data_IF_903730541519
#
_entry.id   IF_903730541519
#
_cell.length_a   1.000
_cell.length_b   1.000
_cell.length_c   1.000
_cell.angle_alpha   90.00
_cell.angle_beta   90.00
_cell.angle_gamma   90.00
#
_symmetry.space_group_name_H-M   'P 1'
#
loop_
_entity.id
_entity.type
_entity.pdbx_description
1 polymer ?
#
# COMPACT_ATOMS: atom_id res chain seq x y z
N UNK A 1 14.08 6.50 -11.73
CA UNK A 1 13.15 5.97 -12.37
C UNK A 1 12.45 4.76 -11.08
N UNK A 2 10.98 4.83 -10.59
CA UNK A 2 10.56 4.07 -9.62
C UNK A 2 10.44 2.89 -10.00
N UNK A 3 11.35 1.58 -9.81
CA UNK A 3 11.63 0.54 -10.38
C UNK A 3 9.99 -0.47 -9.74
N UNK A 4 9.51 -0.39 -10.38
CA UNK A 4 7.77 -1.85 -9.68
C UNK A 4 8.61 -2.53 -9.06
N UNK A 5 9.56 -3.19 -9.04
CA UNK A 5 10.15 -4.59 -8.31
C UNK A 5 10.42 -3.95 -6.96
N UNK A 6 10.83 -2.76 -6.94
CA UNK A 6 11.22 -2.08 -5.08
C UNK A 6 9.72 -2.11 -4.54
N UNK A 7 9.11 -1.65 -4.94
CA UNK A 7 7.72 -1.48 -4.56
C UNK A 7 7.02 -3.03 -4.49
N UNK A 8 7.12 -3.81 -5.33
CA UNK A 8 6.63 -5.32 -5.48
C UNK A 8 7.18 -6.27 -4.24
N UNK A 9 8.42 -5.63 -3.49
CA UNK A 9 10.10 -6.43 -3.15
C UNK A 9 9.57 -5.36 -1.36
N UNK A 10 9.27 -4.19 -1.50
CA UNK A 10 8.88 -3.95 -0.26
C UNK A 10 7.45 -4.12 0.62
N UNK A 11 6.40 -4.12 -0.75
CA UNK A 11 5.15 -5.11 -0.03
C UNK A 11 5.17 -6.72 0.41
N UNK A 12 5.94 -7.84 -0.77
CA UNK A 12 6.52 -8.68 0.44
C UNK A 12 6.89 -8.72 1.54
N UNK A 13 8.05 -8.32 1.79
CA UNK A 13 8.69 -7.87 2.79
C UNK A 13 7.82 -7.31 3.94
N UNK A 14 6.44 -6.50 4.03
CA UNK A 14 5.92 -6.00 4.65
C UNK A 14 4.21 -7.20 4.78
N UNK A 15 4.53 -8.51 3.84
CA UNK A 15 3.45 -8.84 3.77
C UNK A 15 2.11 -8.19 3.36
N UNK A 16 2.27 -7.00 2.92
CA UNK A 16 0.98 -6.06 2.06
C UNK A 16 0.77 -6.37 1.04
N UNK A 17 0.03 -6.08 0.52
CA UNK A 17 -0.87 -6.00 -0.50
C UNK A 17 0.00 -4.76 -1.82
N UNK A 18 0.73 -5.48 -3.20
CA UNK A 18 1.33 -4.30 -3.79
C UNK A 18 0.65 -3.17 -3.88
N UNK A 19 -0.68 -2.91 -4.26
CA UNK A 19 -1.70 -1.89 -4.43
C UNK A 19 -1.86 -1.61 -3.24
N UNK A 20 -1.55 -1.78 -1.74
CA UNK A 20 -1.44 -1.29 -1.00
C UNK A 20 -0.09 -0.25 -0.80
N UNK A 21 1.28 -0.49 -1.07
CA UNK A 21 2.55 -0.27 -1.38
C UNK A 21 2.66 1.03 -2.89
N UNK A 22 2.03 0.41 -3.60
CA UNK A 22 1.64 1.47 -4.52
C UNK A 22 1.18 2.65 -4.21
N UNK A 23 0.02 2.73 -3.58
CA UNK A 23 -0.66 3.70 -3.16
C UNK A 23 0.69 4.62 -1.68
N UNK A 24 0.66 3.89 -0.94
CA UNK A 24 1.33 4.77 -0.15
C UNK A 24 3.02 5.57 -0.51
N UNK A 25 3.48 4.61 -1.76
CA UNK A 25 4.75 5.17 -2.36
C UNK A 25 4.37 7.01 -3.25
N UNK A 26 3.20 6.63 -4.21
CA UNK A 26 2.10 7.16 -4.30
C UNK A 26 1.66 9.04 -3.61
N UNK A 27 1.01 8.58 -2.64
CA UNK A 27 1.24 9.40 -0.96
C UNK A 27 2.65 10.12 -0.77
N UNK A 28 3.76 9.11 -0.94
CA UNK A 28 5.24 9.42 -0.24
C UNK A 28 5.86 10.06 -1.43
N UNK A 29 5.14 10.37 -2.81
CA UNK A 29 6.24 10.44 -3.89
C UNK A 29 7.67 10.01 -4.36
N UNK A 30 6.92 8.58 -3.98
CA UNK A 30 8.67 7.51 -3.71
C UNK A 30 9.40 8.09 -2.71
N UNK A 31 9.26 8.89 -1.64
CA UNK A 31 9.69 9.15 -0.42
C UNK A 31 9.71 7.80 0.21
N UNK A 32 10.94 6.70 0.56
CA UNK A 32 10.67 5.71 0.96
C UNK A 32 10.44 5.60 3.04
N UNK A 33 10.93 6.45 3.26
CA UNK A 33 11.11 6.90 4.72
C UNK A 33 9.60 8.00 4.92
N UNK A 34 9.37 8.36 3.81
CA UNK A 34 8.02 8.62 4.14
C UNK A 34 6.60 7.88 3.94
N UNK A 35 7.19 6.74 3.01
CA UNK A 35 6.45 5.62 2.52
C UNK A 35 6.14 4.70 3.91
N UNK A 36 7.37 4.33 4.75
CA UNK A 36 7.44 3.96 5.92
C UNK A 36 6.90 4.40 7.03
N UNK A 37 6.85 5.81 7.08
CA UNK A 37 5.86 6.76 7.95
C UNK A 37 4.45 6.56 8.29
N UNK A 38 4.19 6.49 6.72
CA UNK A 38 2.54 5.84 6.55
C UNK A 38 1.99 4.62 6.42
N UNK A 39 2.79 4.09 6.35
CA UNK A 39 3.05 2.52 6.43
C UNK A 39 2.51 2.10 7.96
N UNK A 40 3.71 2.57 9.10
CA UNK A 40 3.29 2.72 10.27
C UNK A 40 2.38 3.64 11.06
N UNK A 41 1.90 4.63 10.88
CA UNK A 41 1.03 5.07 11.01
C UNK A 41 -0.46 5.06 10.93
N UNK A 42 -0.70 3.77 9.35
CA UNK A 42 -1.82 3.26 9.11
C UNK A 42 -2.74 4.50 8.54
N UNK A 43 -2.45 5.13 7.64
CA UNK A 43 -2.99 6.01 6.61
C UNK A 43 -4.24 5.83 6.19
N UNK A 44 -5.30 6.32 6.36
CA UNK A 44 -6.88 5.55 5.74
C UNK A 44 -6.78 6.30 4.03
N UNK A 45 -6.06 7.08 3.98
CA UNK A 45 -6.12 7.47 2.48
C UNK A 45 -5.08 6.98 1.38
N UNK A 46 -4.66 5.63 1.90
CA UNK A 46 -4.06 4.92 1.29
C UNK A 46 -5.10 3.86 1.04
N UNK A 47 -6.00 3.54 1.81
CA UNK A 47 -7.25 2.35 1.38
C UNK A 47 -7.87 3.00 -0.55
N UNK A 48 -8.31 3.89 0.00
CA UNK A 48 -9.22 3.90 -1.80
C UNK A 48 -8.54 4.32 -2.74
N UNK A 49 -6.99 4.53 -2.68
CA UNK A 49 -6.16 4.99 -3.51
C UNK A 49 -5.78 3.27 -3.92
N UNK A 50 -5.45 2.41 -3.19
CA UNK A 50 -4.66 0.98 -3.33
C UNK A 50 -6.17 0.25 -3.94
N UNK A 51 -7.45 -0.02 -3.43
CA UNK A 51 -8.75 -0.68 -4.25
C UNK A 51 -8.74 0.57 -5.35
N UNK A 52 -8.57 1.43 -5.54
CA UNK A 52 -8.56 2.45 -6.98
C UNK A 52 -8.57 1.29 -7.83
N UNK A 53 -7.11 0.68 -7.63
CA UNK A 53 -5.96 -0.11 -8.60
C UNK A 53 -6.22 -1.10 -8.59
N UNK A 54 -7.40 -1.47 -8.27
CA UNK A 54 -7.34 -3.12 -8.35
C UNK A 54 -8.93 -3.47 -8.27
N UNK A 55 -9.45 -4.54 -8.51
CA UNK A 55 -10.98 -5.12 -8.73
C UNK A 55 -11.46 -6.00 -7.53
N UNK A 56 -10.06 -5.98 -6.42
CA UNK A 56 -9.93 -7.04 -5.51
C UNK A 56 -11.05 -6.51 -4.26
N UNK A 57 -11.66 -7.55 -3.94
CA UNK A 57 -12.88 -7.10 -2.77
C UNK A 57 -11.87 -7.52 -1.21
N UNK A 58 -10.62 -7.40 -1.13
CA UNK A 58 -9.95 -7.23 -0.21
C UNK A 58 -8.51 -7.29 -0.92
N UNK A 59 -7.82 -6.60 0.25
CA UNK A 59 -6.21 -6.06 0.51
C UNK A 59 -5.49 -6.55 1.51
N UNK A 60 -4.10 -6.75 1.72
CA UNK A 60 -3.97 -7.48 3.28
C UNK A 60 -2.77 -6.21 3.25
N UNK A 61 -3.15 -5.49 4.59
CA UNK A 61 -2.25 -4.64 5.20
C UNK A 61 -1.24 -5.15 6.70
N UNK A 62 0.29 -6.02 5.66
CA UNK A 62 0.67 -6.67 6.44
C UNK A 62 -0.08 -8.37 7.42
N UNK A 63 -0.31 -7.82 8.12
CA UNK A 63 -0.83 -9.15 9.45
C UNK A 63 -2.39 -8.92 8.86
N UNK A 64 -2.99 -7.70 8.57
CA UNK A 64 -4.46 -7.21 8.55
C UNK A 64 -5.03 -7.32 7.30
N UNK A 65 -6.05 -7.74 6.89
CA UNK A 65 -6.85 -7.66 5.98
C UNK A 65 -8.43 -6.63 5.75
N UNK A 66 -7.98 -5.92 4.83
CA UNK A 66 -9.02 -4.92 4.64
C UNK A 66 -10.01 -5.53 3.51
N UNK A 67 -11.45 -5.22 3.40
CA UNK A 67 -12.10 -5.23 2.81
C UNK A 67 -12.64 -3.97 2.43
N UNK A 68 -12.83 -4.31 1.01
CA UNK A 68 -13.04 -2.73 -0.31
C UNK A 68 -14.85 -2.27 0.50
N UNK A 69 -15.27 -3.30 1.36
CA UNK A 69 -16.85 -2.68 1.81
C UNK A 69 -16.47 -1.88 3.29
N UNK A 70 -15.46 -1.62 3.65
CA UNK A 70 -15.32 -0.71 5.20
C UNK A 70 -14.26 0.32 4.42
N UNK A 71 -14.15 0.57 3.29
CA UNK A 71 -13.46 1.83 3.19
C UNK A 71 -14.40 2.64 2.59
#
# INVERSE_FOLDING_TARGET
MSDPHHIADWARLRQTSVEIAHAIFELAKNDEVLAEKIWEEGSDEVLPLAFSKTDKDELYWGEETIFRANV
#
